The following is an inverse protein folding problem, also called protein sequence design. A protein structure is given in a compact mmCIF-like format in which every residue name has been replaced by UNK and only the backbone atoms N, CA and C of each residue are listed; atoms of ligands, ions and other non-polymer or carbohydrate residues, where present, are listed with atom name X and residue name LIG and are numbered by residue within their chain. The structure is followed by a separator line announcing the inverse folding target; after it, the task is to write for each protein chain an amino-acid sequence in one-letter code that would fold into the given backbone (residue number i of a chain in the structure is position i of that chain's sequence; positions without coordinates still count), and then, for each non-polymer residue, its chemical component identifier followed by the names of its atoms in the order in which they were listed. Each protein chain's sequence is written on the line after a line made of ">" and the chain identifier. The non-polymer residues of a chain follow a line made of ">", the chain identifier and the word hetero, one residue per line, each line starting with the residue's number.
data_IF_370154714114
#
_entry.id   IF_370154714114
#
_cell.length_a   1.000
_cell.length_b   1.000
_cell.length_c   1.000
_cell.angle_alpha   90.00
_cell.angle_beta   90.00
_cell.angle_gamma   90.00
#
_symmetry.space_group_name_H-M   'P 1'
#
loop_
_entity.id
_entity.type
_entity.pdbx_description
1 polymer ?
#
# COMPACT_ATOMS: atom_id res chain seq x y z
N UNK A 1 0.58 -17.88 -30.03
CA UNK A 1 0.26 -16.83 -29.53
C UNK A 1 -0.78 -16.66 -28.33
N UNK A 2 -1.40 -17.51 -27.82
CA UNK A 2 -2.87 -17.60 -26.51
C UNK A 2 -1.26 -17.55 -25.05
N UNK A 3 -0.14 -18.27 -25.16
CA UNK A 3 0.42 -17.84 -24.33
C UNK A 3 0.91 -17.00 -23.96
N UNK A 4 1.19 -16.28 -24.88
CA UNK A 4 2.07 -14.79 -24.61
C UNK A 4 1.14 -13.53 -23.83
N UNK A 5 -0.33 -13.35 -24.36
CA UNK A 5 -1.23 -13.14 -23.58
C UNK A 5 -1.38 -13.37 -21.97
N UNK A 6 -1.64 -14.69 -21.75
CA UNK A 6 -1.45 -15.68 -20.22
C UNK A 6 0.06 -15.06 -19.49
N UNK A 7 1.27 -15.16 -19.93
CA UNK A 7 2.37 -15.15 -19.66
C UNK A 7 2.39 -13.67 -19.02
N UNK A 8 1.92 -12.71 -20.29
CA UNK A 8 2.18 -11.25 -19.99
C UNK A 8 1.48 -10.51 -19.19
N UNK A 9 0.22 -11.27 -19.07
CA UNK A 9 -0.93 -11.11 -17.70
C UNK A 9 -0.77 -11.26 -16.52
N UNK A 10 0.04 -12.83 -16.74
CA UNK A 10 0.25 -13.10 -15.06
C UNK A 10 1.29 -11.78 -14.47
N UNK A 11 2.68 -11.88 -15.35
CA UNK A 11 3.74 -10.96 -15.11
C UNK A 11 2.84 -9.55 -14.99
N UNK A 12 2.03 -9.26 -15.21
CA UNK A 12 1.56 -7.36 -14.99
C UNK A 12 0.45 -7.96 -13.80
N UNK A 13 0.27 -8.79 -13.37
CA UNK A 13 -0.49 -8.78 -12.35
C UNK A 13 0.69 -8.83 -10.84
N UNK A 14 1.71 -9.80 -10.91
CA UNK A 14 2.14 -9.53 -10.31
C UNK A 14 3.73 -7.95 -10.05
N UNK A 15 3.79 -7.98 -11.11
CA UNK A 15 3.98 -6.25 -11.21
C UNK A 15 3.29 -5.06 -10.76
N UNK A 16 2.39 -5.68 -10.63
CA UNK A 16 1.13 -4.55 -10.18
C UNK A 16 1.17 -4.50 -8.72
N UNK A 17 1.27 -5.78 -8.26
CA UNK A 17 1.45 -6.48 -6.54
C UNK A 17 2.51 -5.78 -6.03
N UNK A 18 3.57 -5.99 -6.89
CA UNK A 18 5.09 -5.39 -6.48
C UNK A 18 5.09 -4.00 -5.84
N UNK A 19 4.38 -3.30 -7.51
CA UNK A 19 3.62 -1.81 -7.29
C UNK A 19 3.32 -1.08 -5.66
N UNK A 20 2.34 -1.82 -5.46
CA UNK A 20 1.64 -1.23 -4.11
C UNK A 20 2.33 -1.73 -2.76
N UNK A 21 3.04 -2.54 -3.00
CA UNK A 21 4.11 -3.04 -1.99
C UNK A 21 5.33 -2.05 -2.11
N UNK A 22 5.69 -1.25 -3.29
CA UNK A 22 6.54 -0.48 -3.01
C UNK A 22 6.04 0.51 -2.97
N UNK A 23 4.93 0.71 -3.12
CA UNK A 23 4.20 2.57 -2.78
C UNK A 23 4.11 2.80 -1.08
N UNK A 24 4.03 1.39 -0.47
CA UNK A 24 3.00 1.08 0.81
C UNK A 24 4.76 1.13 1.66
N UNK A 25 6.04 0.51 1.22
CA UNK A 25 7.18 0.89 1.92
C UNK A 25 7.58 2.24 1.83
N UNK A 26 7.64 2.91 0.68
CA UNK A 26 8.54 4.13 0.28
C UNK A 26 6.97 5.41 1.02
N UNK A 27 5.96 5.20 1.23
CA UNK A 27 4.87 5.70 1.81
C UNK A 27 5.42 5.94 3.51
N UNK A 28 5.70 4.47 3.86
CA UNK A 28 6.31 4.66 5.00
C UNK A 28 7.40 5.35 5.22
N UNK A 29 8.53 5.08 4.85
CA UNK A 29 9.64 5.60 5.11
C UNK A 29 9.72 6.75 4.77
N UNK A 30 8.79 7.68 3.62
CA UNK A 30 8.49 9.63 3.82
C UNK A 30 7.53 9.71 4.75
N UNK A 31 6.66 9.52 4.63
CA UNK A 31 5.40 9.93 5.79
C UNK A 31 5.02 9.12 6.67
N UNK A 32 5.95 8.25 7.63
CA UNK A 32 5.65 7.52 8.71
C UNK A 32 4.88 6.36 8.53
N UNK A 33 3.88 6.72 7.54
CA UNK A 33 2.48 5.74 7.08
C UNK A 33 2.01 5.91 5.71
N UNK A 34 1.09 4.74 5.30
CA UNK A 34 0.76 4.81 4.12
C UNK A 34 -0.18 5.39 3.86
N UNK A 35 -0.72 6.01 4.96
CA UNK A 35 -2.06 7.32 4.50
C UNK A 35 -1.37 8.25 4.17
N UNK A 36 -0.37 8.86 4.44
CA UNK A 36 0.09 9.73 4.20
C UNK A 36 0.65 10.19 2.69
N UNK A 37 0.79 8.77 1.71
CA UNK A 37 1.42 8.71 0.71
C UNK A 37 0.16 8.51 -0.41
N UNK A 38 -1.24 8.65 -0.24
CA UNK A 38 -2.39 8.29 -0.54
C UNK A 38 -2.68 6.75 -1.43
N UNK A 39 -2.05 6.00 -0.73
CA UNK A 39 -2.29 4.65 -1.32
C UNK A 39 -3.17 3.86 -1.64
N UNK A 40 -4.64 4.28 -1.19
CA UNK A 40 -5.90 3.79 -1.40
C UNK A 40 -6.08 4.31 -3.00
N UNK A 41 -5.61 5.97 -3.29
CA UNK A 41 -5.49 6.57 -4.54
C UNK A 41 -4.81 5.98 -5.65
N UNK A 42 -3.56 5.41 -5.33
CA UNK A 42 -2.38 4.98 -6.07
C UNK A 42 -3.14 3.79 -6.41
N UNK A 43 -3.70 2.63 -5.76
CA UNK A 43 -3.87 1.29 -6.06
C UNK A 43 -5.00 1.42 -6.86
N UNK A 44 -5.40 2.53 -6.87
CA UNK A 44 -7.37 3.01 -7.66
C UNK A 44 -6.99 3.11 -9.00
N UNK A 45 -5.84 3.93 -8.98
CA UNK A 45 -5.40 4.87 -10.80
C UNK A 45 -4.58 3.89 -10.77
N UNK A 46 -3.45 3.41 -10.55
CA UNK A 46 -2.83 2.51 -10.88
C UNK A 46 -3.48 1.36 -11.95
N UNK A 47 -4.47 0.54 -11.14
CA UNK A 47 -5.36 -0.38 -12.12
C UNK A 47 -5.87 -0.29 -13.48
N UNK A 48 -6.62 1.48 -13.01
CA UNK A 48 -6.96 1.88 -14.74
C UNK A 48 -5.56 2.29 -15.52
N UNK A 49 -4.34 2.26 -15.28
CA UNK A 49 -3.74 2.54 -16.19
C UNK A 49 -2.77 1.64 -16.77
N UNK A 50 -2.50 0.91 -15.86
CA UNK A 50 -2.12 -0.52 -15.64
C UNK A 50 -2.82 -1.49 -17.01
N UNK A 51 -4.07 -1.32 -16.93
CA UNK A 51 -5.31 -1.66 -18.18
C UNK A 51 -4.47 -1.40 -19.54
N UNK A 52 -4.13 -0.22 -19.42
CA UNK A 52 -3.86 1.14 -20.80
C UNK A 52 -2.51 0.65 -21.18
N UNK A 53 -1.69 0.76 -20.20
CA UNK A 53 -0.17 0.10 -20.23
C UNK A 53 0.11 -1.29 -21.02
N UNK A 54 -0.66 -1.81 -20.44
CA UNK A 54 -1.12 -3.52 -21.33
C UNK A 54 -1.53 -3.51 -22.98
N UNK A 55 -2.52 -2.56 -22.64
CA UNK A 55 -3.17 -2.44 -24.31
C UNK A 55 -2.08 -2.10 -25.49
N UNK A 56 -1.36 -0.80 -24.86
CA UNK A 56 -0.79 0.28 -25.47
C UNK A 56 0.81 -0.30 -25.71
N UNK A 57 1.69 -0.93 -24.81
CA UNK A 57 2.80 -1.11 -24.40
C UNK A 57 3.21 -2.48 -24.59
N UNK A 58 2.48 -3.50 -24.06
CA UNK A 58 2.55 -4.84 -23.78
C UNK A 58 2.08 -5.59 -25.10
N UNK A 59 0.56 -5.26 -25.06
CA UNK A 59 -0.08 -6.17 -26.91
C UNK A 59 -0.33 -5.89 -28.37
N UNK A 60 0.41 -4.85 -28.08
CA UNK A 60 0.38 -4.24 -29.68
C UNK A 60 2.10 -4.50 -30.18
N UNK A 61 3.29 -3.82 -29.17
CA UNK A 61 4.69 -4.32 -29.62
C UNK A 61 4.67 -5.80 -29.33
N UNK A 62 3.71 -6.73 -29.03
CA UNK A 62 4.10 -8.41 -28.45
C UNK A 62 5.44 -9.04 -29.40
N UNK A 63 5.34 -8.91 -30.93
CA UNK A 63 6.79 -9.79 -31.65
C UNK A 63 7.84 -9.28 -31.25
N UNK A 64 7.56 -7.88 -30.84
CA UNK A 64 9.50 -7.12 -30.48
C UNK A 64 9.62 -7.49 -29.15
N UNK A 65 8.80 -7.49 -28.39
CA UNK A 65 8.99 -7.91 -26.85
C UNK A 65 9.40 -9.44 -26.43
N UNK A 66 8.80 -10.36 -27.09
CA UNK A 66 9.00 -11.64 -27.50
C UNK A 66 10.50 -11.91 -28.19
N UNK A 67 11.06 -11.16 -29.30
CA UNK A 67 12.34 -11.27 -29.63
C UNK A 67 13.12 -10.94 -29.16
N UNK A 68 12.45 -9.38 -28.25
CA UNK A 68 13.81 -9.56 -27.18
C UNK A 68 13.94 -10.47 -25.81
N UNK A 69 12.84 -10.60 -25.25
CA UNK A 69 12.99 -12.14 -24.32
C UNK A 69 13.67 -13.08 -24.49
N UNK A 70 13.94 -12.99 -25.90
CA UNK A 70 14.94 -14.76 -26.47
C UNK A 70 16.00 -14.24 -26.95
N UNK A 71 16.49 -12.80 -26.78
CA UNK A 71 18.05 -12.65 -27.65
C UNK A 71 18.66 -12.21 -25.82
N UNK A 72 17.73 -11.76 -25.18
CA UNK A 72 18.72 -10.97 -24.31
C UNK A 72 18.50 -11.82 -22.79
N UNK A 73 19.87 -11.57 -22.07
CA UNK A 73 20.00 -12.09 -20.46
C UNK A 73 19.14 -11.50 -19.51
N UNK A 74 18.92 -13.35 -18.83
CA UNK A 74 17.93 -12.18 -17.82
C UNK A 74 18.07 -10.74 -17.52
N UNK A 75 18.90 -10.66 -16.70
CA UNK A 75 19.09 -9.06 -16.34
C UNK A 75 19.11 -7.98 -17.35
N UNK A 76 19.77 -7.63 -18.40
CA UNK A 76 19.08 -7.02 -19.19
C UNK A 76 17.83 -6.67 -19.67
N UNK A 77 17.09 -7.38 -19.74
CA UNK A 77 15.79 -7.47 -20.81
C UNK A 77 14.98 -7.24 -19.26
N UNK A 78 15.22 -7.36 -17.84
CA UNK A 78 14.27 -6.85 -16.91
C UNK A 78 14.76 -5.67 -16.46
N UNK A 79 16.12 -5.60 -16.46
CA UNK A 79 16.34 -3.57 -15.93
C UNK A 79 15.77 -2.79 -17.92
N UNK A 80 15.89 -3.23 -18.91
CA UNK A 80 15.34 -2.64 -19.91
C UNK A 80 13.91 -2.56 -19.76
N UNK A 81 13.17 -3.53 -19.55
CA UNK A 81 11.66 -3.99 -18.79
C UNK A 81 11.06 -2.91 -17.38
N UNK A 82 12.05 -2.43 -16.96
CA UNK A 82 12.09 -1.54 -16.38
C UNK A 82 11.76 -0.03 -16.36
N UNK A 83 12.80 0.38 -17.62
CA UNK A 83 13.18 1.50 -18.41
C UNK A 83 12.09 1.79 -18.64
N UNK A 84 11.76 0.73 -20.01
CA UNK A 84 10.16 0.76 -20.42
C UNK A 84 9.18 1.52 -20.13
N UNK A 85 9.02 0.52 -18.75
CA UNK A 85 7.76 0.70 -17.97
C UNK A 85 7.92 2.33 -17.81
N UNK A 86 9.08 2.83 -17.21
CA UNK A 86 8.81 4.11 -17.26
C UNK A 86 8.80 5.34 -17.65
N UNK A 87 9.12 5.17 -19.35
CA UNK A 87 8.85 5.59 -20.27
C UNK A 87 7.29 5.37 -20.31
N UNK A 88 6.84 4.54 -20.50
CA UNK A 88 5.28 4.15 -20.92
C UNK A 88 4.94 5.41 -20.07
N UNK A 89 4.91 5.04 -18.43
CA UNK A 89 4.47 5.75 -17.67
C UNK A 89 4.40 7.39 -17.49
N UNK A 90 5.39 7.75 -18.34
CA UNK A 90 5.94 9.72 -18.49
C UNK A 90 5.06 9.95 -19.67
N UNK A 91 4.65 8.75 -20.61
CA UNK A 91 4.06 9.12 -21.96
C UNK A 91 2.59 8.86 -21.29
N UNK A 92 2.10 8.42 -20.58
CA UNK A 92 0.65 8.23 -20.21
C UNK A 92 0.35 9.49 -19.12
N UNK A 93 0.73 9.68 -18.31
CA UNK A 93 0.56 10.16 -17.25
C UNK A 93 1.83 11.04 -16.32
N UNK A 94 2.68 10.59 -16.48
CA UNK A 94 3.86 10.87 -15.82
C UNK A 94 4.42 12.87 -15.77
N UNK A 95 4.29 13.19 -16.86
CA UNK A 95 4.17 14.68 -16.94
C UNK A 95 3.03 15.51 -15.86
N UNK A 96 2.00 15.19 -15.56
CA UNK A 96 1.49 15.39 -14.66
C UNK A 96 1.74 15.48 -12.82
N UNK A 97 2.74 14.13 -12.77
CA UNK A 97 3.23 14.36 -11.95
C UNK A 97 5.06 14.73 -11.48
N UNK A 98 5.76 15.20 -12.68
CA UNK A 98 6.65 16.04 -12.68
C UNK A 98 6.02 17.49 -11.99
N UNK A 99 5.26 17.85 -12.06
CA UNK A 99 4.84 19.43 -11.65
C UNK A 99 4.71 19.27 -10.21
N UNK A 100 4.53 18.21 -9.53
CA UNK A 100 4.47 18.28 -7.98
C UNK A 100 5.73 17.61 -6.92
N UNK A 101 6.96 18.54 -6.71
CA UNK A 101 7.88 18.04 -6.17
C UNK A 101 7.87 16.76 -4.90
N UNK A 102 6.64 16.48 -4.59
CA UNK A 102 6.15 15.26 -3.52
C UNK A 102 5.94 14.07 -3.74
N UNK A 103 5.49 13.84 -5.31
CA UNK A 103 5.41 12.55 -6.01
C UNK A 103 5.93 11.85 -6.81
N UNK A 104 7.50 12.03 -5.94
CA UNK A 104 8.55 11.04 -7.29
C UNK A 104 8.32 9.60 -6.69
N UNK A 105 7.73 9.00 -5.39
CA UNK A 105 7.50 7.92 -5.52
C UNK A 105 6.81 6.78 -6.83
N UNK A 106 5.67 7.52 -7.25
CA UNK A 106 5.20 6.58 -8.38
C UNK A 106 6.08 6.70 -9.59
N UNK A 107 7.46 7.12 -9.59
CA UNK A 107 8.13 6.86 -10.55
C UNK A 107 8.63 5.41 -9.96
N UNK A 108 9.62 6.01 -8.97
CA UNK A 108 9.80 4.28 -8.46
C UNK A 108 9.06 3.05 -8.29
N UNK A 109 7.88 3.26 -7.83
CA UNK A 109 6.49 2.53 -8.90
C UNK A 109 6.21 1.98 -9.87
N UNK A 110 6.74 2.74 -11.11
CA UNK A 110 6.55 2.26 -12.21
C UNK A 110 7.54 1.99 -12.84
N UNK A 111 8.87 2.17 -12.25
CA UNK A 111 10.07 1.36 -12.38
C UNK A 111 10.14 0.20 -11.96
N UNK A 112 9.77 -0.16 -10.95
CA UNK A 112 9.64 -1.45 -10.37
C UNK A 112 8.79 -2.65 -10.48
N UNK A 113 7.84 -1.73 -11.06
CA UNK A 113 6.55 -2.53 -11.86
C UNK A 113 7.26 -3.58 -12.95
N UNK A 114 7.73 -2.35 -13.78
CA UNK A 114 8.68 -2.53 -14.89
C UNK A 114 10.04 -4.28 -14.53
N UNK A 115 10.58 -3.76 -13.71
CA UNK A 115 11.12 -4.80 -13.14
C UNK A 115 10.90 -6.27 -12.88
N UNK A 116 9.41 -6.02 -12.38
CA UNK A 116 8.95 -8.24 -11.76
C UNK A 116 8.12 -7.95 -12.79
N UNK A 117 7.81 -6.65 -13.75
CA UNK A 117 7.23 -7.64 -15.12
C UNK A 117 8.13 -8.34 -15.93
N UNK A 118 9.19 -7.69 -16.21
CA UNK A 118 10.40 -8.34 -16.51
C UNK A 118 10.99 -9.50 -16.59
N UNK A 119 11.33 -9.70 -15.06
CA UNK A 119 11.52 -10.72 -14.27
C UNK A 119 10.95 -12.11 -14.73
N UNK A 120 9.90 -11.78 -14.39
CA UNK A 120 8.46 -12.78 -14.21
C UNK A 120 8.14 -13.48 -15.56
N UNK A 121 8.10 -12.31 -17.00
CA UNK A 121 7.89 -12.29 -17.89
C UNK A 121 8.97 -13.66 -18.42
N UNK A 122 10.36 -13.02 -18.14
CA UNK A 122 11.68 -13.45 -18.68
C UNK A 122 11.81 -15.07 -18.36
N UNK A 123 11.35 -15.34 -16.95
CA UNK A 123 11.31 -16.56 -16.79
C UNK A 123 10.31 -17.71 -17.19
N UNK A 124 8.97 -16.90 -16.91
CA UNK A 124 8.09 -17.63 -17.57
C UNK A 124 8.01 -18.02 -18.98
N UNK A 125 8.94 -17.44 -19.83
CA UNK A 125 9.02 -17.55 -21.70
C UNK A 125 10.02 -18.57 -21.78
N UNK A 126 10.93 -18.53 -20.75
CA UNK A 126 12.61 -18.95 -21.27
C UNK A 126 12.45 -20.67 -20.44
N UNK A 127 11.60 -20.63 -19.16
CA UNK A 127 12.01 -21.75 -18.33
C UNK A 127 10.79 -22.56 -18.50
N UNK A 128 9.26 -22.00 -18.57
CA UNK A 128 8.83 -23.00 -18.48
C UNK A 128 7.21 -23.07 -19.30
N UNK A 129 7.23 -23.09 -20.44
CA UNK A 129 5.87 -23.28 -21.44
C UNK A 129 5.48 -24.29 -21.40
N UNK A 130 5.58 -25.76 -20.61
CA UNK A 130 4.77 -26.62 -21.34
C UNK A 130 4.32 -26.53 -19.77
N UNK A 131 4.70 -26.32 -18.71
CA UNK A 131 3.55 -26.02 -17.17
C UNK A 131 2.53 -24.50 -17.30
N UNK A 132 3.07 -23.90 -18.53
CA UNK A 132 2.06 -22.08 -18.33
C UNK A 132 1.00 -22.99 -19.62
N UNK A 133 1.26 -23.95 -20.41
CA UNK A 133 0.21 -24.41 -21.44
C UNK A 133 -0.90 -24.71 -20.56
N UNK A 134 -0.82 -25.50 -19.78
CA UNK A 134 -1.48 -25.99 -19.28
C UNK A 134 -2.62 -24.94 -17.49
N UNK A 135 -1.72 -23.97 -17.25
CA UNK A 135 -2.49 -23.23 -16.54
C UNK A 135 -3.87 -22.15 -17.32
N UNK A 136 -5.15 -22.60 -16.26
CA UNK A 136 -6.09 -21.67 -16.97
C UNK A 136 -6.33 -20.16 -15.99
N UNK A 137 -6.81 -19.55 -17.39
CA UNK A 137 -6.96 -18.34 -17.45
C UNK A 137 -7.24 -17.36 -16.14
N UNK A 138 -8.08 -18.14 -15.69
CA UNK A 138 -8.95 -17.92 -14.13
C UNK A 138 -8.36 -17.79 -12.32
N UNK A 139 -6.86 -18.19 -12.27
CA UNK A 139 -6.38 -17.84 -11.32
C UNK A 139 -5.66 -16.70 -11.56
N UNK A 140 -5.30 -16.34 -12.40
CA UNK A 140 -4.40 -15.47 -12.86
C UNK A 140 -5.40 -13.91 -12.91
N UNK A 141 -6.53 -14.39 -13.38
CA UNK A 141 -7.41 -12.95 -13.51
C UNK A 141 -8.28 -12.71 -11.80
N UNK A 142 -8.31 -13.73 -10.94
CA UNK A 142 -8.53 -13.89 -9.34
C UNK A 142 -7.18 -13.19 -8.43
N UNK A 143 -6.18 -13.56 -9.19
CA UNK A 143 -5.19 -13.04 -8.13
C UNK A 143 -4.98 -11.58 -7.47
N UNK A 144 -5.24 -10.49 -8.78
CA UNK A 144 -5.34 -8.83 -8.13
C UNK A 144 -6.48 -9.05 -7.32
N UNK A 145 -7.51 -9.44 -7.27
CA UNK A 145 -8.55 -9.56 -6.44
C UNK A 145 -8.30 -10.61 -4.51
N UNK A 146 -7.64 -11.52 -5.05
CA UNK A 146 -7.88 -12.41 -3.85
C UNK A 146 -6.33 -11.22 -3.15
N UNK A 147 -5.55 -10.69 -3.90
CA UNK A 147 -4.43 -9.95 -3.00
C UNK A 147 -5.35 -9.07 -2.43
N UNK A 148 -5.89 -7.95 -3.10
CA UNK A 148 -6.72 -6.87 -2.66
C UNK A 148 -7.60 -7.24 -1.53
N UNK A 149 -8.04 -8.66 -1.58
CA UNK A 149 -9.20 -9.00 -0.41
C UNK A 149 -8.41 -9.59 0.86
N UNK A 150 -6.75 -9.74 0.82
CA UNK A 150 -6.25 -10.31 1.64
C UNK A 150 -5.49 -8.78 2.12
N UNK A 151 -5.44 -7.84 1.36
CA UNK A 151 -4.43 -7.01 2.17
C UNK A 151 -5.77 -6.12 2.93
N UNK A 152 -6.48 -5.46 1.95
CA UNK A 152 -7.55 -4.57 2.73
C UNK A 152 -8.60 -5.12 3.30
N UNK A 153 -8.75 -6.38 3.59
CA UNK A 153 -9.66 -6.60 4.45
C UNK A 153 -8.89 -8.19 5.56
N UNK A 154 -8.55 -8.74 5.17
CA UNK A 154 -8.13 -10.00 5.93
C UNK A 154 -7.14 -9.61 6.88
N UNK A 155 -5.76 -9.17 6.11
CA UNK A 155 -4.79 -8.70 7.00
C UNK A 155 -5.38 -7.49 8.26
N UNK A 156 -6.12 -6.40 7.71
CA UNK A 156 -5.96 -5.32 8.93
C UNK A 156 -7.25 -5.88 9.99
N UNK A 157 -7.98 -7.30 9.73
CA UNK A 157 -8.59 -7.38 11.03
C UNK A 157 -7.69 -8.65 11.64
N UNK A 158 -7.31 -9.51 11.02
CA UNK A 158 -5.64 -10.51 11.87
C UNK A 158 -5.18 -10.07 12.59
N UNK A 159 -4.13 -9.03 11.75
CA UNK A 159 -3.29 -8.16 12.20
C UNK A 159 -3.70 -6.31 12.42
N UNK A 160 -4.16 -6.21 13.12
CA UNK A 160 -4.37 -4.50 13.07
C UNK A 160 -3.45 -3.94 13.50
N UNK A 161 -2.81 -4.07 14.47
CA UNK A 161 -1.28 -3.38 15.02
C UNK A 161 -0.27 -3.08 14.23
N UNK A 162 0.07 -4.26 13.23
CA UNK A 162 0.95 -4.26 12.15
C UNK A 162 0.37 -3.71 11.00
N UNK A 163 -1.21 -3.77 10.52
CA UNK A 163 -1.66 -3.35 9.97
C UNK A 163 -1.60 -1.68 9.42
N UNK A 164 -1.46 -1.62 10.93
CA UNK A 164 -1.90 0.10 11.10
C UNK A 164 -1.36 1.14 10.29
N UNK A 165 -0.22 0.90 9.87
CA UNK A 165 0.39 1.62 9.16
C UNK A 165 1.09 1.81 8.05
N UNK A 166 -0.10 0.27 7.82
CA UNK A 166 0.91 0.22 6.05
C UNK A 166 -0.43 0.26 5.33
N UNK A 167 -1.77 -0.13 5.97
CA UNK A 167 -3.21 0.01 5.09
C UNK A 167 -3.54 1.88 4.61
N UNK A 168 -4.55 1.87 3.62
CA UNK A 168 -5.19 3.42 3.52
C UNK A 168 -5.68 3.75 4.52
N UNK A 169 -6.09 5.03 4.51
CA UNK A 169 -6.62 6.03 6.08
C UNK A 169 -7.87 5.77 6.24
N UNK A 170 -8.46 5.34 5.55
CA UNK A 170 -9.68 5.01 6.28
C UNK A 170 -10.03 3.57 6.89
N UNK A 171 -9.46 2.26 6.30
CA UNK A 171 -9.16 1.28 7.40
C UNK A 171 -8.22 1.66 8.69
N UNK A 172 -7.32 2.32 8.59
CA UNK A 172 -6.65 3.05 9.67
C UNK A 172 -7.52 3.88 10.53
N UNK A 173 -8.88 4.52 10.27
CA UNK A 173 -9.68 5.06 11.13
C UNK A 173 -10.82 3.60 11.57
N UNK A 174 -10.81 2.89 10.75
CA UNK A 174 -11.41 1.17 11.36
C UNK A 174 -11.02 0.54 12.43
N UNK A 175 -9.45 0.52 12.34
CA UNK A 175 -8.69 0.07 13.16
C UNK A 175 -8.65 0.82 14.44
N UNK A 176 -8.37 2.32 14.61
CA UNK A 176 -8.21 3.44 15.67
C UNK A 176 -10.20 2.92 16.40
N UNK A 177 -10.92 3.36 15.66
CA UNK A 177 -12.60 2.77 16.23
C UNK A 177 -12.35 1.33 16.65
N UNK A 178 -11.89 0.41 16.40
CA UNK A 178 -12.22 -0.94 17.03
C UNK A 178 -11.02 -1.17 18.20
N UNK A 179 -9.79 -0.26 18.18
CA UNK A 179 -8.75 -0.52 19.04
C UNK A 179 -8.82 0.36 20.02
N UNK A 180 -9.18 1.24 20.18
CA UNK A 180 -9.41 2.37 21.12
C UNK A 180 -10.36 2.02 22.46
N UNK A 181 -11.65 1.52 22.29
CA UNK A 181 -12.68 0.46 23.23
C UNK A 181 -11.87 -0.31 24.16
N UNK A 182 -11.01 -0.70 23.42
CA UNK A 182 -10.36 -1.95 24.29
C UNK A 182 -9.48 -1.70 25.42
N UNK A 183 -9.12 0.07 25.35
CA UNK A 183 -8.10 0.29 26.76
C UNK A 183 -9.17 0.68 27.58
N UNK A 184 -8.67 0.90 28.99
CA UNK A 184 -9.35 1.59 30.51
C UNK A 184 -8.31 2.53 30.77
N UNK A 185 -8.87 3.53 31.67
CA UNK A 185 -8.26 4.28 32.50
C UNK A 185 -7.36 3.61 33.64
N UNK A 186 -6.05 3.92 33.43
CA UNK A 186 -5.20 2.85 34.21
C UNK A 186 -4.29 1.74 33.55
N UNK A 187 -4.96 1.58 32.18
CA UNK A 187 -3.80 0.75 31.47
C UNK A 187 -2.04 1.64 31.13
N UNK A 188 -1.73 0.73 30.77
CA UNK A 188 -0.44 1.03 30.62
C UNK A 188 -0.25 1.88 29.08
N UNK A 189 0.46 2.85 28.60
CA UNK A 189 0.77 3.88 27.72
C UNK A 189 1.63 2.78 26.48
N UNK A 190 2.27 1.96 27.17
CA UNK A 190 2.89 0.71 25.92
C UNK A 190 2.23 0.23 25.50
N UNK A 191 1.14 -0.32 25.95
CA UNK A 191 0.25 -1.42 25.32
C UNK A 191 -0.11 -0.51 24.25
N UNK A 192 -0.74 0.88 24.89
CA UNK A 192 -1.95 1.29 23.51
C UNK A 192 -0.67 1.73 22.56
N UNK A 193 0.68 1.94 22.55
CA UNK A 193 1.47 2.20 21.96
C UNK A 193 2.05 0.99 20.90
N UNK A 194 2.21 -0.34 21.45
CA UNK A 194 1.95 -1.33 20.93
C UNK A 194 0.60 -1.89 19.70
N UNK A 195 -0.36 -1.14 19.94
CA UNK A 195 -1.78 -1.87 19.63
C UNK A 195 -1.94 -0.11 18.43
N UNK A 196 -1.28 0.72 18.53
CA UNK A 196 -1.51 1.56 17.49
C UNK A 196 -0.29 2.04 17.43
N UNK A 197 0.75 1.72 16.55
CA UNK A 197 2.08 2.33 16.57
C UNK A 197 1.97 3.55 16.14
N UNK A 198 2.77 4.65 16.20
CA UNK A 198 3.06 5.96 15.98
C UNK A 198 1.95 7.00 16.10
N UNK A 199 0.65 6.52 16.97
CA UNK A 199 0.02 7.03 16.73
C UNK A 199 -0.05 8.50 18.22
N UNK A 200 0.41 7.50 19.29
CA UNK A 200 0.45 7.80 20.97
C UNK A 200 1.53 8.55 20.81
N UNK A 201 2.38 9.40 20.16
CA UNK A 201 4.15 9.56 20.78
C UNK A 201 3.80 10.72 21.40
N UNK A 202 3.84 10.15 22.75
CA UNK A 202 3.55 11.76 24.25
C UNK A 202 5.57 11.47 24.55
N UNK A 203 5.77 12.75 24.36
CA UNK A 203 7.17 13.02 25.74
C UNK A 203 6.89 12.86 26.89
N UNK A 204 7.83 11.82 27.31
CA UNK A 204 8.03 11.90 29.28
C UNK A 204 6.51 11.39 29.43
N UNK A 205 6.35 10.87 28.61
CA UNK A 205 4.90 10.03 28.83
C UNK A 205 3.99 10.29 29.73
N UNK A 206 3.16 12.28 28.92
CA UNK A 206 2.65 13.08 29.10
C UNK A 206 1.96 13.73 27.92
N UNK A 207 0.98 14.09 27.94
CA UNK A 207 -0.01 14.34 26.93
C UNK A 207 -1.14 14.03 26.74
N UNK A 208 -2.05 14.88 25.91
CA UNK A 208 -3.31 14.49 25.80
C UNK A 208 -3.37 14.56 23.65
N UNK A 209 -3.77 13.18 22.97
CA UNK A 209 -4.27 13.27 21.78
C UNK A 209 -5.76 13.11 21.62
N UNK A 210 -6.43 13.90 20.98
CA UNK A 210 -7.69 13.47 19.90
C UNK A 210 -8.09 13.55 18.63
N UNK A 211 -9.20 12.77 18.44
CA UNK A 211 -9.33 13.45 16.95
C UNK A 211 -11.20 13.27 16.64
N UNK A 212 -11.42 14.00 15.90
CA UNK A 212 -12.83 13.83 15.70
C UNK A 212 -12.46 13.46 13.80
N UNK A 213 -12.93 11.79 13.77
CA UNK A 213 -12.80 11.59 12.46
C UNK A 213 -14.41 11.11 11.72
N UNK A 214 -14.94 10.67 10.46
CA UNK A 214 -16.04 10.78 9.88
C UNK A 214 -16.79 10.65 11.02
N UNK A 215 -16.99 9.40 11.45
CA UNK A 215 -17.89 8.51 12.29
C UNK A 215 -17.69 8.42 13.94
N UNK A 216 -16.26 8.72 13.86
CA UNK A 216 -15.96 8.10 14.93
C UNK A 216 -15.25 9.49 16.02
N UNK A 217 -15.37 9.67 16.81
CA UNK A 217 -13.64 11.10 17.63
C UNK A 217 -13.80 10.09 18.98
N UNK A 218 -12.47 10.39 19.66
CA UNK A 218 -11.84 10.37 20.67
C UNK A 218 -10.89 11.32 21.29
N UNK A 219 -10.93 10.87 22.52
CA UNK A 219 -9.68 12.09 23.58
C UNK A 219 -9.18 10.66 24.68
N UNK A 220 -7.91 10.61 24.35
CA UNK A 220 -6.76 10.58 25.25
C UNK A 220 -5.91 10.94 25.86
N UNK A 221 -5.95 10.85 27.11
CA UNK A 221 -5.11 11.52 28.37
C UNK A 221 -4.29 10.36 29.27
N UNK A 222 -2.73 11.15 29.26
CA UNK A 222 -1.69 9.94 29.34
C UNK A 222 -1.01 10.93 30.74
N UNK A 223 -0.46 10.32 31.81
CA UNK A 223 0.39 10.75 32.73
C UNK A 223 1.15 9.67 33.14
N UNK A 224 2.29 9.60 33.77
CA UNK A 224 3.18 8.93 34.42
C UNK A 224 3.12 7.23 33.81
N UNK A 225 3.22 7.36 32.17
CA UNK A 225 2.85 6.22 31.57
C UNK A 225 1.85 5.34 31.53
N UNK A 226 0.94 5.97 31.92
CA UNK A 226 -0.82 5.22 32.41
C UNK A 226 -1.52 6.29 31.41
N UNK A 227 -2.89 5.92 30.95
CA UNK A 227 -3.75 6.32 30.79
C UNK A 227 -4.74 6.72 31.78
N UNK A 228 -4.92 8.41 32.09
CA UNK A 228 -5.83 8.92 33.35
C UNK A 228 -7.41 9.34 32.57
N UNK A 229 -7.18 9.53 31.16
CA UNK A 229 -8.61 9.58 30.20
C UNK A 229 -8.78 9.04 29.45
N UNK A 230 -9.46 8.16 29.06
CA UNK A 230 -10.30 7.62 27.78
C UNK A 230 -11.81 8.14 27.56
N UNK A 231 -11.80 9.52 26.20
CA UNK A 231 -13.11 9.43 25.94
C UNK A 231 -13.67 8.78 24.60
N UNK A 232 -14.67 8.26 24.18
CA UNK A 232 -14.91 8.29 22.85
C UNK A 232 -16.12 7.48 22.32
N UNK A 233 -16.61 7.81 21.12
CA UNK A 233 -17.70 7.89 20.46
C UNK A 233 -18.56 8.01 19.40
N UNK A 234 -19.12 8.08 18.78
CA UNK A 234 -19.84 8.51 17.53
C UNK A 234 -19.47 10.31 17.29
N UNK A 235 -19.53 10.36 16.27
CA UNK A 235 -19.29 11.97 15.83
C UNK A 235 -20.49 13.02 16.84
N UNK A 236 -19.78 13.98 17.45
CA UNK A 236 -20.49 14.64 17.91
C UNK A 236 -20.36 16.72 16.80
N UNK A 237 -21.06 17.02 17.10
CA UNK A 237 -20.88 18.34 16.25
C UNK A 237 -19.67 19.12 17.40
N UNK A 238 -19.50 19.49 18.65
CA UNK A 238 -18.95 19.88 19.13
C UNK A 238 -17.57 19.47 19.54
N UNK A 239 -17.43 18.04 19.19
CA UNK A 239 -16.20 17.59 19.55
C UNK A 239 -16.09 16.90 21.61
N UNK A 240 -14.92 16.73 21.75
CA UNK A 240 -14.68 16.15 23.24
C UNK A 240 -13.35 17.66 23.54
N UNK A 241 -13.84 18.08 24.87
CA UNK A 241 -12.33 18.62 25.41
C UNK A 241 -10.95 18.03 25.41
N UNK A 242 -10.27 18.87 24.66
CA UNK A 242 -8.80 18.77 24.87
C UNK A 242 -8.04 19.18 25.84
N UNK A 243 -7.35 18.67 26.92
CA UNK A 243 -6.29 19.49 28.05
C UNK A 243 -6.85 18.91 29.44
N UNK A 244 -5.84 18.16 30.11
CA UNK A 244 -6.22 18.10 31.54
C UNK A 244 -4.95 18.40 32.10
N UNK A 245 -5.35 19.06 33.46
CA UNK A 245 -3.76 19.32 34.49
C UNK A 245 -2.98 18.56 34.45
N UNK A 246 -1.78 18.70 34.24
CA UNK A 246 -0.70 18.05 34.98
C UNK A 246 -0.41 17.53 36.01
N UNK A 247 -0.65 16.22 36.39
CA UNK A 247 -0.80 15.76 37.91
C UNK A 247 0.35 15.26 38.48
N UNK A 248 0.98 15.47 39.17
CA UNK A 248 2.68 14.52 39.50
C UNK A 248 2.41 12.96 39.83
N UNK A 249 3.49 12.32 39.24
CA UNK A 249 3.52 10.79 39.35
C UNK A 249 3.46 10.33 41.17
N UNK A 250 2.81 9.96 41.46
CA UNK A 250 3.22 8.77 42.49
C UNK A 250 3.06 7.55 42.93
#
# INVERSE_FOLDING_TARGET
>A
MKNFKKASFLSLNLGWIGLIITHVIWSNLKYKNASGGDTGVVIFWSSFFLIIFYVFFILIPKKKIVKLTEKLAISLFTLLSGIYALIGFIILIGWGFLISDNFYGVFLDAFVFGLIFGLTFHLIWNKKQKAFKQMHLIPILTLPILFLFIYLFAFPKLFPSMAYNVVPQYLRHDILKNTIPKFKVGDDLSELQKALPGEFEFEKCFGSRGAVLNNFQFVIEVNCCKIVRIEFGPRQKTGYTMGGKRKPCI
#
